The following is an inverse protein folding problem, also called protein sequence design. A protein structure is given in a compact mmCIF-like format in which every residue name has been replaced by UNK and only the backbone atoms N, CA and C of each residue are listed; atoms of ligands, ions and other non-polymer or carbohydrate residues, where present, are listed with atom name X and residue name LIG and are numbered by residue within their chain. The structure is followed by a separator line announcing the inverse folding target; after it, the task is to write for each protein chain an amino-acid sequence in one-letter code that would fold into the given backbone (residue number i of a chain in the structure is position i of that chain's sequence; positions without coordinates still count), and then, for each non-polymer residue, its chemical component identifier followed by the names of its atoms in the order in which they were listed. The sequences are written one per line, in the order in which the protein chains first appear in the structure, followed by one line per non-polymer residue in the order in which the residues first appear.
data_IF_943444142281
#
_entry.id   IF_943444142281
#
_cell.length_a   1.000
_cell.length_b   1.000
_cell.length_c   1.000
_cell.angle_alpha   90.00
_cell.angle_beta   90.00
_cell.angle_gamma   90.00
#
_symmetry.space_group_name_H-M   'P 1'
#
loop_
_entity.id
_entity.type
_entity.pdbx_description
1 polymer ?
#
# COMPACT_ATOMS: atom_id res chain seq x y z
N UNK A 1 11.73 58.03 52.01
CA UNK A 1 10.92 57.78 50.30
C UNK A 1 11.77 56.68 49.91
N UNK A 2 11.32 55.20 50.62
CA UNK A 2 12.43 54.02 49.64
C UNK A 2 11.57 53.43 48.60
N UNK A 3 11.74 53.40 47.18
CA UNK A 3 11.50 53.09 46.02
C UNK A 3 11.51 51.68 46.29
N UNK A 4 10.11 50.41 46.17
CA UNK A 4 10.57 49.01 46.30
C UNK A 4 10.76 48.89 44.27
N UNK A 5 12.02 48.55 44.32
CA UNK A 5 12.27 48.03 42.37
C UNK A 5 11.27 46.30 42.18
N UNK A 6 10.13 46.16 41.69
CA UNK A 6 9.85 44.81 41.76
C UNK A 6 10.76 44.47 40.10
N UNK A 7 11.21 43.62 40.35
CA UNK A 7 11.62 42.57 39.36
C UNK A 7 10.98 41.40 39.28
N UNK A 8 10.45 41.58 37.99
CA UNK A 8 9.44 40.56 36.91
C UNK A 8 9.93 39.69 36.18
N UNK A 9 10.66 38.25 37.36
CA UNK A 9 11.06 37.26 36.64
C UNK A 9 10.18 36.61 35.38
N UNK A 10 10.49 36.77 33.32
CA UNK A 10 9.81 35.99 32.81
C UNK A 10 10.08 34.55 32.75
N UNK A 11 9.23 34.00 33.39
CA UNK A 11 9.58 32.41 33.12
C UNK A 11 8.98 31.95 31.77
N UNK A 12 10.72 31.87 30.64
CA UNK A 12 10.18 31.68 29.17
C UNK A 12 10.16 29.76 29.31
N UNK A 13 9.21 29.35 29.31
CA UNK A 13 8.83 27.56 29.08
C UNK A 13 8.93 27.54 27.35
N UNK A 14 10.08 27.72 27.80
CA UNK A 14 10.47 26.70 26.25
C UNK A 14 10.32 25.11 26.17
N UNK A 15 9.02 25.45 25.56
CA UNK A 15 8.29 23.90 24.67
C UNK A 15 8.98 23.08 24.29
N UNK A 16 10.20 22.68 24.49
CA UNK A 16 10.96 21.68 23.46
C UNK A 16 10.32 20.73 22.81
N UNK A 17 9.98 21.09 21.90
CA UNK A 17 9.83 19.83 20.35
C UNK A 17 10.41 18.88 20.51
N UNK A 18 10.33 18.17 21.14
CA UNK A 18 11.15 16.74 21.20
C UNK A 18 10.73 16.25 19.48
N UNK A 19 11.77 16.21 18.74
CA UNK A 19 11.93 15.44 17.57
C UNK A 19 11.81 13.97 18.19
N UNK A 20 10.38 13.48 17.04
CA UNK A 20 10.42 12.41 17.62
C UNK A 20 11.06 11.04 17.38
N UNK A 21 11.49 10.23 17.75
CA UNK A 21 13.12 8.99 17.32
C UNK A 21 12.18 8.24 16.09
N UNK A 22 13.15 8.21 15.44
CA UNK A 22 12.58 7.28 14.06
C UNK A 22 12.48 5.65 15.29
N UNK A 23 11.58 4.97 15.22
CA UNK A 23 12.12 3.80 15.54
C UNK A 23 11.35 2.88 14.88
N UNK A 24 11.49 1.03 14.96
CA UNK A 24 11.15 -0.48 14.19
C UNK A 24 10.75 -0.73 15.28
N UNK A 25 9.93 -1.57 14.73
CA UNK A 25 8.87 -2.71 15.65
C UNK A 25 8.76 -4.03 14.79
N UNK A 26 9.23 -4.99 15.91
CA UNK A 26 8.97 -6.49 14.70
C UNK A 26 8.06 -6.94 15.58
N UNK A 27 6.82 -7.20 14.14
CA UNK A 27 5.73 -7.71 14.36
C UNK A 27 5.92 -10.00 14.49
N UNK A 28 5.34 -10.70 14.69
CA UNK A 28 5.54 -11.86 14.78
C UNK A 28 4.09 -12.43 14.99
N UNK A 29 3.31 -13.63 13.97
CA UNK A 29 2.58 -14.35 14.35
C UNK A 29 2.72 -15.48 14.92
N UNK A 30 1.66 -16.55 15.88
CA UNK A 30 2.24 -17.81 16.20
C UNK A 30 2.52 -18.88 15.20
N UNK A 31 2.51 -18.63 13.72
CA UNK A 31 3.20 -19.21 13.02
C UNK A 31 4.22 -19.13 12.71
N UNK A 32 4.98 -18.30 12.85
CA UNK A 32 6.06 -17.53 12.33
C UNK A 32 6.45 -16.80 11.43
N UNK A 33 5.42 -16.41 11.25
CA UNK A 33 5.55 -14.91 10.24
C UNK A 33 5.96 -13.65 10.47
N UNK A 34 6.74 -13.10 10.01
CA UNK A 34 7.53 -12.18 10.74
C UNK A 34 7.40 -10.49 9.92
N UNK A 35 6.98 -9.01 10.32
CA UNK A 35 6.89 -8.45 10.01
C UNK A 35 7.91 -7.15 10.42
N UNK A 36 8.84 -6.31 9.84
CA UNK A 36 9.24 -5.01 10.74
C UNK A 36 9.02 -3.63 10.08
N UNK A 37 8.69 -2.95 10.62
CA UNK A 37 7.47 -1.50 10.61
C UNK A 37 7.83 -0.72 11.39
N UNK A 38 8.28 0.71 10.52
CA UNK A 38 9.29 1.82 10.93
C UNK A 38 7.98 2.91 11.36
N UNK A 39 7.99 3.63 12.33
CA UNK A 39 7.52 4.90 12.38
C UNK A 39 7.20 5.94 11.70
N UNK A 40 8.61 6.22 10.86
CA UNK A 40 9.20 6.86 9.82
C UNK A 40 8.75 6.40 8.61
N UNK A 41 7.50 7.21 8.05
CA UNK A 41 6.75 7.08 6.65
C UNK A 41 5.34 5.98 7.36
N UNK A 42 5.39 5.61 8.72
CA UNK A 42 4.58 4.94 9.01
C UNK A 42 4.67 3.33 8.05
N UNK A 43 6.10 2.86 7.62
CA UNK A 43 6.41 2.17 6.54
C UNK A 43 6.96 0.73 6.90
N UNK A 44 6.21 -0.55 6.02
CA UNK A 44 6.89 -1.78 6.51
C UNK A 44 8.22 -1.95 5.71
N UNK A 45 9.27 -2.44 6.29
CA UNK A 45 10.54 -2.48 5.68
C UNK A 45 11.07 -3.88 5.39
N UNK A 46 10.36 -4.98 6.15
CA UNK A 46 10.34 -6.62 5.80
C UNK A 46 9.23 -7.27 6.54
N UNK A 47 8.56 -8.01 5.40
CA UNK A 47 7.86 -9.30 5.51
C UNK A 47 8.54 -10.36 5.22
N UNK A 48 8.15 -11.81 6.25
CA UNK A 48 8.86 -12.99 5.82
C UNK A 48 8.15 -13.91 5.89
N UNK A 49 7.51 -14.62 5.06
CA UNK A 49 6.86 -15.97 4.64
C UNK A 49 7.87 -16.92 4.53
N UNK A 50 6.90 -18.09 4.80
CA UNK A 50 7.42 -19.64 4.67
C UNK A 50 7.05 -19.62 3.64
N UNK A 51 8.08 -20.62 2.31
CA UNK A 51 7.89 -21.31 1.31
C UNK A 51 7.25 -22.54 1.75
N UNK A 52 7.23 -23.13 0.31
CA UNK A 52 6.74 -24.57 0.78
C UNK A 52 7.79 -25.87 1.60
N UNK A 53 9.23 -25.34 1.51
CA UNK A 53 9.65 -26.23 1.91
C UNK A 53 10.13 -25.63 3.73
N UNK A 54 8.82 -24.94 4.49
CA UNK A 54 9.18 -24.14 5.24
C UNK A 54 10.18 -23.58 5.59
N UNK A 55 10.53 -22.80 4.98
CA UNK A 55 12.32 -21.39 4.95
C UNK A 55 11.21 -20.58 5.21
N UNK A 56 11.34 -19.58 6.18
CA UNK A 56 10.93 -18.04 6.29
C UNK A 56 12.34 -17.11 5.25
N UNK A 57 11.63 -16.54 4.26
CA UNK A 57 12.41 -15.56 3.58
C UNK A 57 11.47 -14.41 3.48
N UNK A 58 12.37 -13.42 3.18
CA UNK A 58 11.46 -12.17 2.92
C UNK A 58 10.63 -12.07 1.42
N UNK A 59 9.40 -11.72 1.49
CA UNK A 59 8.66 -11.41 -0.01
C UNK A 59 8.16 -9.94 -0.09
N UNK A 60 8.95 -9.15 0.06
CA UNK A 60 8.88 -7.86 0.01
C UNK A 60 9.89 -6.61 -0.02
N UNK A 61 10.60 -5.82 -0.81
CA UNK A 61 11.52 -5.06 -1.16
C UNK A 61 11.17 -3.67 0.24
N UNK A 62 12.67 -3.85 0.59
CA UNK A 62 13.30 -3.08 1.78
C UNK A 62 15.10 -2.77 2.01
N UNK A 63 15.32 -1.76 2.39
CA UNK A 63 16.64 -1.22 2.75
C UNK A 63 17.08 -2.28 4.10
N UNK A 64 17.98 -2.40 4.05
CA UNK A 64 18.52 -2.86 5.93
C UNK A 64 18.92 -1.66 6.77
N UNK A 65 19.23 -0.40 5.76
CA UNK A 65 19.58 0.81 6.58
C UNK A 65 18.24 1.60 6.25
N UNK A 66 17.51 2.38 7.56
CA UNK A 66 17.16 3.51 7.50
C UNK A 66 17.07 4.53 6.52
N UNK A 67 18.76 4.83 6.73
CA UNK A 67 18.92 6.23 5.72
C UNK A 67 18.65 6.32 4.16
N UNK A 68 18.50 4.62 3.31
CA UNK A 68 18.18 4.58 2.37
C UNK A 68 16.60 4.82 1.99
N UNK A 69 16.04 4.88 3.16
CA UNK A 69 14.54 5.41 2.83
C UNK A 69 14.20 6.96 2.76
N UNK A 70 15.41 7.79 3.21
CA UNK A 70 15.19 8.93 2.42
C UNK A 70 15.13 9.79 1.42
N UNK A 71 15.83 8.82 0.73
CA UNK A 71 16.15 9.04 -0.78
C UNK A 71 14.90 8.24 -1.98
N UNK A 72 14.36 6.95 -0.99
CA UNK A 72 13.43 6.68 -1.51
C UNK A 72 12.43 6.33 -0.58
N UNK A 73 11.58 7.85 -0.33
CA UNK A 73 10.50 7.85 0.44
C UNK A 73 9.24 7.01 0.27
N UNK A 74 8.89 6.52 -0.82
CA UNK A 74 8.05 5.11 -0.98
C UNK A 74 7.60 4.34 -0.48
N UNK A 75 9.12 3.42 -0.94
CA UNK A 75 9.01 2.44 -0.49
C UNK A 75 8.77 2.11 0.76
N UNK A 76 7.61 1.08 0.80
CA UNK A 76 6.95 0.41 1.98
C UNK A 76 6.16 1.78 3.11
N UNK A 77 6.06 2.46 2.64
CA UNK A 77 5.52 3.93 3.01
C UNK A 77 4.23 3.60 3.53
N UNK A 78 3.13 4.16 4.59
CA UNK A 78 1.81 5.00 4.27
C UNK A 78 2.02 6.20 3.55
N UNK A 79 1.01 6.18 1.95
CA UNK A 79 1.07 7.11 1.04
C UNK A 79 0.02 8.04 0.84
N UNK A 80 -0.56 9.00 0.41
CA UNK A 80 -1.12 9.67 -0.07
C UNK A 80 -1.79 9.11 -1.92
N UNK A 81 -3.00 9.08 -2.14
CA UNK A 81 -2.91 9.33 -3.69
C UNK A 81 -4.39 10.08 -4.07
N UNK A 82 -4.39 10.57 -5.10
CA UNK A 82 -5.69 11.48 -5.78
C UNK A 82 -5.36 11.04 -7.29
N UNK A 83 -6.79 10.63 -7.89
CA UNK A 83 -6.80 10.76 -8.86
C UNK A 83 -6.07 9.58 -10.11
N UNK A 84 -5.65 8.84 -9.23
CA UNK A 84 -4.56 7.34 -9.76
C UNK A 84 -3.12 8.08 -9.15
N UNK A 85 -3.01 8.72 -8.68
CA UNK A 85 -1.73 9.88 -8.74
C UNK A 85 -1.04 9.18 -6.99
N UNK A 86 0.36 8.78 -6.71
CA UNK A 86 0.31 8.61 -5.30
C UNK A 86 1.67 9.71 -5.04
N UNK A 87 1.58 9.91 -3.69
CA UNK A 87 2.36 11.22 -3.17
C UNK A 87 2.86 10.76 -1.76
N UNK A 88 4.12 11.40 -1.63
CA UNK A 88 4.73 10.82 -0.41
C UNK A 88 4.33 11.91 0.79
N UNK A 89 3.74 13.19 0.87
CA UNK A 89 3.45 13.93 1.72
C UNK A 89 3.19 13.24 3.30
N UNK A 90 3.33 11.61 3.38
CA UNK A 90 3.39 11.29 4.64
C UNK A 90 4.33 10.19 4.95
N UNK A 91 5.18 10.07 4.00
CA UNK A 91 6.38 9.19 3.71
C UNK A 91 7.77 9.30 4.83
N UNK A 92 7.53 10.59 4.41
CA UNK A 92 8.91 11.17 5.04
C UNK A 92 8.78 11.56 6.89
N UNK A 93 7.61 11.58 7.09
CA UNK A 93 7.33 12.08 8.57
C UNK A 93 7.57 10.97 9.37
N UNK A 94 8.06 11.17 11.12
CA UNK A 94 7.72 10.45 11.93
C UNK A 94 6.25 10.34 12.91
N UNK A 95 6.36 9.48 12.79
CA UNK A 95 4.43 9.11 12.92
C UNK A 95 4.76 8.94 14.56
N UNK A 96 3.31 8.93 15.52
CA UNK A 96 3.47 8.69 16.95
C UNK A 96 3.04 7.71 17.10
N UNK A 97 3.50 6.29 17.84
CA UNK A 97 3.08 5.19 18.00
C UNK A 97 2.13 5.42 19.33
N UNK A 98 0.62 4.79 18.57
CA UNK A 98 -0.37 4.96 19.74
C UNK A 98 -0.66 3.46 20.38
N UNK A 99 -0.02 2.76 19.67
CA UNK A 99 -0.37 1.50 20.47
C UNK A 99 0.43 0.24 19.57
N UNK A 100 1.12 -0.40 20.45
CA UNK A 100 2.20 -2.07 19.84
C UNK A 100 2.00 -2.81 20.75
N UNK A 101 1.50 -4.02 20.06
CA UNK A 101 2.37 -5.40 21.22
C UNK A 101 2.80 -6.20 20.15
N UNK A 102 3.06 -7.67 20.51
CA UNK A 102 3.25 -9.06 19.59
C UNK A 102 3.06 -9.10 17.94
N UNK A 103 1.99 -8.37 17.81
CA UNK A 103 1.02 -8.53 16.59
C UNK A 103 0.80 -7.08 15.51
N UNK A 104 0.44 -6.36 16.62
CA UNK A 104 -0.05 -5.14 16.20
C UNK A 104 0.62 -4.08 16.38
N UNK A 105 0.42 -2.58 15.36
CA UNK A 105 0.83 -1.63 15.75
C UNK A 105 0.10 -0.51 15.28
N UNK A 106 0.03 0.24 15.72
CA UNK A 106 -0.75 1.69 15.25
C UNK A 106 0.01 2.88 15.43
N UNK A 107 0.00 3.69 13.97
CA UNK A 107 0.68 4.99 14.38
C UNK A 107 -0.32 5.47 13.65
N UNK A 108 0.34 6.96 14.36
CA UNK A 108 -0.89 8.56 13.92
C UNK A 108 0.07 9.86 13.31
N UNK A 109 -0.30 10.30 12.33
CA UNK A 109 0.47 11.28 12.23
C UNK A 109 -0.75 12.56 11.92
N UNK A 110 -0.34 13.90 12.57
CA UNK A 110 -1.03 15.05 12.29
C UNK A 110 -0.69 15.81 11.23
N UNK A 111 -1.12 16.58 9.92
CA UNK A 111 -0.02 17.36 9.29
C UNK A 111 -1.08 18.42 8.40
N UNK A 112 -0.61 19.42 8.42
CA UNK A 112 -1.14 20.78 7.61
C UNK A 112 -1.46 19.84 6.46
N UNK A 113 -2.18 20.73 5.70
CA UNK A 113 -2.76 20.58 4.44
C UNK A 113 -2.88 21.63 3.47
N UNK A 114 -3.23 21.54 2.26
CA UNK A 114 -3.44 22.58 1.44
C UNK A 114 -4.19 22.48 0.26
N UNK A 115 -5.37 21.82 0.32
CA UNK A 115 -6.27 21.66 -0.82
C UNK A 115 -7.51 22.64 -1.47
N UNK A 116 -7.66 22.60 -2.22
CA UNK A 116 -8.82 23.62 -3.33
C UNK A 116 -8.36 25.03 -2.98
N UNK A 117 -6.98 25.45 -2.09
CA UNK A 117 -6.82 26.97 -2.07
C UNK A 117 -7.00 27.19 -0.05
N UNK A 118 -8.00 26.20 0.10
CA UNK A 118 -7.60 26.05 1.63
C UNK A 118 -6.52 25.59 2.50
N UNK A 119 -6.40 25.73 3.86
CA UNK A 119 -5.58 25.63 4.76
C UNK A 119 -6.36 24.86 5.27
N UNK A 120 -5.62 23.58 6.03
CA UNK A 120 -6.53 22.16 6.81
C UNK A 120 -5.34 21.56 7.60
N UNK A 121 -5.98 20.74 7.89
CA UNK A 121 -5.77 19.68 8.90
C UNK A 121 -5.82 18.15 8.46
N UNK A 122 -4.60 17.44 8.57
CA UNK A 122 -5.41 16.18 7.97
C UNK A 122 -4.90 15.04 9.42
N UNK A 123 -5.58 14.77 9.81
CA UNK A 123 -5.42 13.09 11.02
C UNK A 123 -5.16 12.07 10.42
N UNK A 124 -4.25 11.20 10.19
CA UNK A 124 -4.45 9.93 9.71
C UNK A 124 -3.89 8.90 10.66
N UNK A 125 -4.67 7.85 10.99
CA UNK A 125 -3.97 6.60 11.92
C UNK A 125 -3.77 5.38 10.15
N UNK A 126 -2.94 4.80 11.11
CA UNK A 126 -2.53 3.24 10.09
C UNK A 126 -2.29 2.08 11.06
N UNK A 127 -3.06 0.78 11.18
CA UNK A 127 -2.78 -0.16 11.97
C UNK A 127 -2.49 -1.64 11.19
N UNK A 128 -1.44 -1.70 11.32
CA UNK A 128 -0.34 -3.24 10.77
C UNK A 128 -0.93 -4.05 11.68
N UNK A 129 -1.69 -5.12 11.44
CA UNK A 129 -1.52 -6.46 12.19
C UNK A 129 -1.45 -7.77 11.49
N UNK A 130 -0.49 -8.56 11.82
CA UNK A 130 0.00 -9.91 11.60
C UNK A 130 -0.82 -10.88 12.24
N UNK A 131 -1.58 -11.44 11.41
CA UNK A 131 -2.61 -12.14 12.35
C UNK A 131 -2.31 -14.05 12.25
N UNK A 132 -2.90 -14.71 13.05
CA UNK A 132 -2.38 -16.04 13.13
C UNK A 132 -2.68 -17.06 11.85
N UNK A 133 -3.90 -16.17 11.24
CA UNK A 133 -4.11 -16.68 9.56
C UNK A 133 -3.16 -16.64 8.71
N UNK A 134 -1.86 -16.11 9.12
CA UNK A 134 -0.70 -15.41 8.32
C UNK A 134 -0.96 -14.39 7.24
N UNK A 135 -1.81 -13.55 7.71
CA UNK A 135 -2.40 -12.18 7.00
C UNK A 135 -1.42 -11.49 7.45
N UNK A 136 -1.51 -10.47 6.85
CA UNK A 136 -1.22 -9.03 6.81
C UNK A 136 -2.06 -7.71 6.52
N UNK A 137 -2.56 -7.32 7.60
CA UNK A 137 -4.04 -6.47 7.64
C UNK A 137 -3.25 -5.38 7.67
N UNK A 138 -3.55 -4.21 7.10
CA UNK A 138 -3.59 -2.94 6.78
C UNK A 138 -4.62 -2.03 6.69
N UNK A 139 -5.01 -1.36 8.35
CA UNK A 139 -6.13 -0.79 8.00
C UNK A 139 -5.92 1.05 8.69
N UNK A 140 -6.54 1.82 7.55
CA UNK A 140 -6.44 3.30 7.30
C UNK A 140 -7.87 4.10 8.00
N UNK A 141 -7.30 4.89 8.31
CA UNK A 141 -8.12 5.66 9.01
C UNK A 141 -8.01 7.43 9.16
N UNK A 142 -8.93 8.15 8.40
CA UNK A 142 -8.25 9.55 8.21
C UNK A 142 -9.64 10.47 8.16
N UNK A 143 -9.13 11.56 8.80
CA UNK A 143 -10.26 12.51 8.79
C UNK A 143 -9.20 14.13 8.20
N UNK A 144 -9.84 15.12 8.04
CA UNK A 144 -9.53 16.08 7.45
C UNK A 144 -10.71 17.57 7.59
N UNK A 145 -9.50 18.48 8.09
CA UNK A 145 -10.91 20.00 8.51
C UNK A 145 -11.24 20.44 7.36
N UNK A 146 -10.93 20.25 6.00
CA UNK A 146 -10.90 20.83 4.40
C UNK A 146 -11.82 19.73 3.82
N UNK A 147 -12.80 19.84 3.03
CA UNK A 147 -12.58 19.12 1.70
C UNK A 147 -11.47 18.76 1.11
N UNK A 148 -11.49 17.02 1.15
CA UNK A 148 -10.17 16.55 0.71
C UNK A 148 -10.80 15.50 -0.41
N UNK A 149 -9.81 15.50 -1.72
CA UNK A 149 -10.19 14.46 -2.32
C UNK A 149 -8.89 13.01 -2.54
N UNK A 150 -8.24 12.90 -1.41
CA UNK A 150 -6.95 12.39 -1.23
C UNK A 150 -7.57 10.89 -0.46
N UNK A 151 -6.98 9.75 -0.77
CA UNK A 151 -7.09 8.38 -0.18
C UNK A 151 -5.65 7.78 0.19
N UNK A 152 -5.84 6.90 1.42
CA UNK A 152 -4.56 6.29 1.87
C UNK A 152 -4.27 5.20 0.80
N UNK A 153 -2.93 4.53 1.02
CA UNK A 153 -2.63 3.41 0.31
C UNK A 153 -0.94 3.19 0.20
N UNK A 154 -0.74 2.10 0.11
CA UNK A 154 0.72 1.65 0.86
C UNK A 154 1.65 1.77 -0.54
N UNK A 155 2.91 1.71 -0.15
CA UNK A 155 3.89 1.74 -1.12
C UNK A 155 5.15 0.06 -0.96
N UNK A 156 3.98 -0.68 -0.66
CA UNK A 156 4.40 -2.34 -0.66
C UNK A 156 4.66 -2.85 -2.15
N UNK A 157 5.96 -3.45 -1.94
CA UNK A 157 7.15 -3.77 -3.20
C UNK A 157 6.88 -5.47 -3.10
N UNK A 158 6.58 -6.31 -3.86
CA UNK A 158 6.44 -7.76 -3.29
C UNK A 158 7.50 -8.27 -4.48
N UNK A 159 8.04 -9.42 -3.81
CA UNK A 159 8.23 -10.36 -4.76
C UNK A 159 8.42 -11.83 -4.20
N UNK A 160 7.98 -12.56 -4.30
CA UNK A 160 7.17 -13.89 -3.93
C UNK A 160 8.39 -14.84 -3.81
N UNK A 161 9.40 -14.24 -4.48
CA UNK A 161 10.28 -15.49 -4.71
C UNK A 161 11.24 -15.97 -3.44
N UNK A 162 11.20 -14.80 -2.11
CA UNK A 162 12.32 -15.52 -1.44
C UNK A 162 13.80 -14.67 -1.87
N UNK A 163 13.87 -14.52 -2.96
CA UNK A 163 15.06 -13.71 -3.41
C UNK A 163 14.82 -12.49 -4.20
N UNK A 164 14.65 -11.16 -3.86
CA UNK A 164 14.59 -9.65 -3.87
C UNK A 164 15.13 -9.44 -5.29
N UNK A 165 15.76 -9.92 -5.41
CA UNK A 165 16.88 -9.77 -6.95
C UNK A 165 16.78 -10.62 -8.22
N UNK A 166 15.50 -11.68 -7.65
CA UNK A 166 14.90 -12.44 -8.97
C UNK A 166 13.99 -11.64 -9.49
N UNK A 167 14.01 -11.68 -10.76
CA UNK A 167 12.62 -11.34 -11.77
C UNK A 167 11.87 -12.09 -11.17
N UNK A 168 10.36 -11.08 -11.56
CA UNK A 168 8.70 -11.45 -10.89
C UNK A 168 8.52 -12.35 -12.17
N UNK A 169 9.10 -12.15 -13.23
CA UNK A 169 8.01 -12.35 -15.01
C UNK A 169 7.76 -13.46 -14.78
N UNK A 170 7.88 -14.72 -14.18
CA UNK A 170 7.68 -16.17 -13.57
C UNK A 170 7.10 -16.21 -13.06
N UNK A 171 6.25 -14.94 -11.87
CA UNK A 171 4.80 -15.10 -11.40
C UNK A 171 4.03 -15.23 -11.54
N UNK A 172 3.08 -15.69 -11.72
CA UNK A 172 1.36 -15.54 -11.91
C UNK A 172 0.58 -14.62 -11.10
N UNK A 173 0.07 -13.78 -12.13
CA UNK A 173 -1.28 -12.78 -11.21
C UNK A 173 -2.42 -12.99 -12.08
N UNK A 174 -2.90 -13.38 -11.19
CA UNK A 174 -4.86 -13.09 -11.50
C UNK A 174 -5.19 -12.04 -10.48
N UNK A 175 -6.44 -11.52 -11.28
CA UNK A 175 -7.30 -9.90 -10.66
C UNK A 175 -9.04 -9.79 -11.32
N UNK A 176 -9.38 -9.76 -10.55
CA UNK A 176 -11.02 -9.47 -10.69
C UNK A 176 -11.52 -8.15 -10.97
N UNK A 177 -11.03 -7.96 -12.05
CA UNK A 177 -11.66 -6.73 -13.09
C UNK A 177 -11.77 -7.16 -15.10
N UNK A 178 -12.59 -6.13 -15.14
CA UNK A 178 -13.25 -6.72 -16.41
C UNK A 178 -12.56 -4.90 -17.42
N UNK A 179 -12.17 -3.84 -16.31
CA UNK A 179 -12.16 -2.76 -16.43
C UNK A 179 -10.14 -2.30 -16.16
N UNK A 180 -9.86 -1.34 -17.11
CA UNK A 180 -8.66 -1.21 -16.71
C UNK A 180 -8.72 0.64 -17.24
N UNK A 181 -7.98 1.78 -16.81
CA UNK A 181 -7.32 2.66 -17.13
C UNK A 181 -6.67 3.37 -18.39
N UNK A 182 -6.96 3.59 -19.32
CA UNK A 182 -5.77 4.22 -20.45
C UNK A 182 -5.08 4.68 -20.02
N UNK A 183 -3.92 4.59 -20.18
CA UNK A 183 -2.27 5.46 -20.12
C UNK A 183 -2.52 6.70 -21.57
N UNK A 184 -1.91 7.37 -21.56
CA UNK A 184 -2.37 9.11 -22.62
C UNK A 184 -0.77 8.72 -23.33
N UNK A 185 0.12 9.55 -23.99
CA UNK A 185 0.84 9.35 -24.67
C UNK A 185 1.97 9.36 -23.87
N UNK A 186 1.91 9.94 -22.83
CA UNK A 186 2.67 10.28 -21.86
C UNK A 186 3.30 9.42 -21.35
N UNK A 187 2.36 7.83 -20.70
CA UNK A 187 2.14 6.99 -20.19
C UNK A 187 1.68 7.64 -18.62
N UNK A 188 0.99 8.88 -18.65
CA UNK A 188 -0.07 8.90 -17.59
C UNK A 188 -1.19 8.22 -17.51
N UNK A 189 -1.80 7.60 -16.31
CA UNK A 189 -2.83 7.29 -16.50
C UNK A 189 -4.23 8.48 -17.22
N UNK A 190 -5.08 8.13 -17.96
CA UNK A 190 -6.01 8.90 -18.06
C UNK A 190 -7.02 8.75 -17.23
N UNK A 191 -8.52 9.34 -17.73
CA UNK A 191 -9.95 8.83 -16.88
C UNK A 191 -10.51 8.38 -17.81
N UNK A 192 -9.97 7.53 -19.06
CA UNK A 192 -10.69 6.84 -19.36
C UNK A 192 -10.49 5.49 -19.45
N UNK A 193 -11.85 4.47 -19.36
CA UNK A 193 -11.71 3.26 -19.23
C UNK A 193 -11.62 2.29 -20.24
N UNK A 194 -10.69 1.25 -20.47
CA UNK A 194 -10.95 0.25 -21.98
C UNK A 194 -11.27 -1.46 -20.57
N UNK A 195 -12.23 -2.24 -21.56
CA UNK A 195 -12.19 -3.45 -21.34
C UNK A 195 -10.92 -4.17 -21.48
N UNK A 196 -10.28 -5.20 -20.40
CA UNK A 196 -8.97 -5.81 -20.31
C UNK A 196 -9.04 -7.17 -21.91
N UNK A 197 -10.58 -7.23 -21.64
CA UNK A 197 -10.25 -8.44 -22.48
C UNK A 197 -9.55 -8.61 -23.50
N UNK A 198 -9.26 -9.44 -23.81
CA UNK A 198 -7.87 -9.73 -25.01
C UNK A 198 -6.84 -8.86 -25.27
N UNK A 199 -6.57 -8.09 -24.05
CA UNK A 199 -5.37 -7.30 -24.27
C UNK A 199 -4.37 -7.59 -23.35
N UNK A 200 -2.92 -7.22 -23.28
CA UNK A 200 -1.96 -7.34 -22.74
C UNK A 200 -2.46 -7.35 -20.77
N UNK A 201 -3.48 -6.94 -20.33
CA UNK A 201 -4.36 -6.41 -18.58
C UNK A 201 -5.31 -7.57 -18.87
N UNK A 202 -5.33 -8.29 -19.55
CA UNK A 202 -6.61 -9.27 -19.42
C UNK A 202 -5.93 -10.54 -18.06
N UNK A 203 -6.22 -10.24 -17.10
CA UNK A 203 -5.85 -11.24 -15.93
C UNK A 203 -7.02 -12.03 -15.10
N UNK A 204 -7.89 -11.73 -16.23
CA UNK A 204 -9.34 -12.98 -15.92
C UNK A 204 -8.91 -14.00 -15.31
N UNK A 205 -8.14 -14.98 -16.57
CA UNK A 205 -7.12 -15.99 -15.78
C UNK A 205 -5.96 -15.71 -15.79
N UNK A 206 -5.27 -16.77 -14.53
CA UNK A 206 -3.81 -16.83 -14.21
C UNK A 206 -2.65 -16.57 -15.25
N UNK A 207 -2.28 -15.79 -14.98
CA UNK A 207 -0.91 -15.31 -16.07
C UNK A 207 0.41 -15.32 -15.73
N UNK A 208 1.62 -16.06 -16.21
CA UNK A 208 2.63 -15.03 -16.18
C UNK A 208 2.54 -13.81 -16.15
N UNK A 209 3.23 -13.10 -15.28
CA UNK A 209 3.58 -11.24 -15.62
C UNK A 209 4.77 -10.85 -17.04
N UNK A 210 5.58 -12.05 -17.34
CA UNK A 210 6.51 -12.20 -18.04
C UNK A 210 5.43 -12.19 -19.37
N UNK A 211 4.76 -12.83 -19.51
CA UNK A 211 3.66 -13.58 -21.01
C UNK A 211 3.54 -12.38 -22.02
N UNK A 212 2.97 -10.96 -21.27
CA UNK A 212 2.58 -9.86 -22.18
C UNK A 212 3.20 -8.73 -21.65
N UNK A 213 4.47 -8.42 -20.84
CA UNK A 213 4.55 -7.44 -20.30
C UNK A 213 5.11 -6.78 -21.40
N UNK A 214 6.09 -7.73 -22.71
CA UNK A 214 6.48 -6.91 -23.57
C UNK A 214 6.01 -5.93 -24.72
N UNK A 215 4.48 -6.20 -24.46
CA UNK A 215 3.53 -5.37 -25.27
C UNK A 215 3.51 -4.30 -24.39
N UNK A 216 3.55 -3.69 -23.36
CA UNK A 216 3.53 -2.44 -23.04
C UNK A 216 4.60 -2.03 -22.95
N UNK A 217 4.74 -0.35 -22.77
CA UNK A 217 6.05 0.65 -22.91
C UNK A 217 6.72 0.21 -22.15
N UNK A 218 6.18 0.76 -20.96
CA UNK A 218 6.75 0.48 -19.00
C UNK A 218 6.10 -0.48 -18.28
N UNK A 219 6.49 -1.46 -19.26
CA UNK A 219 5.70 -2.33 -17.74
C UNK A 219 3.99 -2.15 -17.45
N UNK A 220 4.08 -2.65 -16.63
CA UNK A 220 2.49 -2.77 -15.55
C UNK A 220 2.57 -1.73 -14.86
N UNK A 221 1.22 -0.47 -14.91
CA UNK A 221 1.35 0.75 -14.19
C UNK A 221 -0.03 1.14 -14.25
N UNK A 222 -1.05 0.31 -14.35
CA UNK A 222 -2.46 0.56 -14.48
C UNK A 222 -3.36 0.21 -13.38
N UNK A 223 -4.33 0.74 -13.44
CA UNK A 223 -5.65 0.78 -12.17
C UNK A 223 -6.93 -0.01 -12.75
N UNK A 224 -7.46 -1.38 -12.21
CA UNK A 224 -8.02 -2.35 -12.64
C UNK A 224 -9.54 -1.74 -11.42
N UNK A 225 -10.61 -1.23 -11.86
CA UNK A 225 -12.19 -1.50 -11.46
C UNK A 225 -12.40 -3.14 -10.98
N UNK A 226 -12.24 -3.22 -9.82
CA UNK A 226 -12.62 -4.22 -9.39
C UNK A 226 -13.97 -4.82 -9.10
N UNK A 227 -14.30 -6.49 -9.58
CA UNK A 227 -15.90 -5.96 -9.19
C UNK A 227 -16.11 -6.93 -7.92
N UNK A 228 -16.33 -5.84 -6.61
CA UNK A 228 -16.80 -5.90 -5.81
C UNK A 228 -17.74 -7.34 -5.55
N UNK A 229 -17.55 -8.67 -5.23
CA UNK A 229 -18.75 -8.93 -4.61
C UNK A 229 -19.25 -9.30 -3.41
N UNK A 230 -20.44 -8.81 -3.14
CA UNK A 230 -21.55 -9.20 -1.69
C UNK A 230 -20.59 -10.27 -1.09
N UNK A 231 -19.77 -10.87 -0.77
CA UNK A 231 -19.17 -12.02 -0.57
C UNK A 231 -17.76 -11.72 -0.27
N UNK A 232 -17.04 -10.99 1.02
CA UNK A 232 -16.20 -11.17 1.79
C UNK A 232 -14.91 -11.82 1.26
N UNK A 233 -15.40 -13.46 0.71
CA UNK A 233 -14.50 -14.49 0.87
C UNK A 233 -14.10 -14.46 -0.78
N UNK A 234 -14.40 -13.69 -2.08
CA UNK A 234 -13.79 -13.41 -3.00
C UNK A 234 -12.55 -12.71 -3.36
N UNK A 235 -11.35 -13.05 -3.21
CA UNK A 235 -10.17 -12.45 -3.87
C UNK A 235 -9.91 -11.32 -4.63
N UNK A 236 -9.52 -10.37 -4.63
CA UNK A 236 -9.47 -9.03 -5.26
C UNK A 236 -8.39 -9.13 -6.71
N UNK A 237 -7.30 -9.80 -6.06
CA UNK A 237 -6.28 -10.13 -6.57
C UNK A 237 -5.31 -11.46 -6.03
N UNK A 238 -4.87 -12.00 -6.80
CA UNK A 238 -3.86 -13.20 -6.32
C UNK A 238 -2.62 -12.99 -6.81
N UNK A 239 -1.06 -13.38 -6.10
CA UNK A 239 -0.14 -13.74 -7.28
C UNK A 239 0.73 -14.65 -6.75
N UNK A 240 1.05 -15.64 -7.46
CA UNK A 240 1.21 -17.21 -7.08
C UNK A 240 3.25 -17.19 -7.65
N UNK A 241 3.73 -17.49 -7.17
CA UNK A 241 5.63 -18.02 -7.44
C UNK A 241 5.45 -19.31 -7.02
N UNK A 242 5.81 -20.14 -8.21
CA UNK A 242 5.47 -21.77 -8.52
C UNK A 242 7.01 -21.83 -7.91
N UNK A 243 8.17 -21.61 -8.10
CA UNK A 243 9.51 -21.87 -7.33
C UNK A 243 9.42 -21.67 -6.04
N UNK A 244 8.96 -21.13 -5.14
CA UNK A 244 8.59 -21.03 -3.89
C UNK A 244 7.50 -21.67 -2.95
N UNK A 245 6.40 -21.92 -4.59
CA UNK A 245 5.39 -21.91 -3.83
C UNK A 245 4.40 -21.33 -3.13
N UNK A 246 4.76 -19.91 -2.82
CA UNK A 246 3.83 -18.73 -1.98
C UNK A 246 3.17 -18.10 -2.77
N UNK A 247 1.98 -18.18 -2.19
CA UNK A 247 0.42 -17.52 -2.87
C UNK A 247 0.35 -16.49 -1.82
N UNK A 248 0.21 -14.92 -2.63
CA UNK A 248 -0.34 -13.90 -1.66
C UNK A 248 -1.90 -13.88 -2.68
N UNK A 249 -2.68 -13.29 -1.60
CA UNK A 249 -4.23 -13.20 -1.87
C UNK A 249 -4.39 -11.87 -0.98
N UNK A 250 -4.93 -11.04 -2.12
CA UNK A 250 -5.32 -9.44 -1.77
C UNK A 250 -7.12 -9.28 -1.42
N UNK A 251 -7.54 -9.08 -0.62
CA UNK A 251 -8.89 -8.11 -0.41
C UNK A 251 -8.82 -7.21 0.41
N UNK A 252 -9.56 -5.98 -0.14
CA UNK A 252 -9.91 -4.39 -0.20
C UNK A 252 -11.24 -4.45 -0.22
N UNK A 253 -11.56 -3.42 0.91
CA UNK A 253 -12.75 -2.74 0.68
C UNK A 253 -12.68 -2.05 -0.77
N UNK A 254 -11.65 -1.34 -1.06
CA UNK A 254 -11.40 -0.25 -1.96
C UNK A 254 -11.64 -0.69 -3.61
N UNK A 255 -12.72 -0.16 -4.55
CA UNK A 255 -13.41 -0.63 -5.53
C UNK A 255 -12.27 -0.78 -6.54
N UNK A 256 -11.38 0.20 -6.24
CA UNK A 256 -9.80 0.25 -7.51
C UNK A 256 -8.57 -0.22 -6.90
N UNK A 257 -8.18 -0.88 -7.74
CA UNK A 257 -6.81 -1.69 -7.25
C UNK A 257 -5.59 -0.97 -8.21
N UNK A 258 -4.53 -0.44 -8.23
CA UNK A 258 -3.17 0.02 -8.85
C UNK A 258 -2.14 -1.41 -8.76
N UNK A 259 -2.02 -1.47 -9.45
CA UNK A 259 -0.41 -2.54 -9.74
C UNK A 259 0.37 -1.75 -10.96
N UNK A 260 1.84 -1.62 -10.29
CA UNK A 260 2.91 -0.99 -10.44
C UNK A 260 4.18 -2.17 -10.78
N UNK A 261 4.40 -2.40 -12.17
CA UNK A 261 5.72 -3.46 -12.00
C UNK A 261 7.56 -2.93 -11.84
N UNK A 262 7.07 -1.22 -12.27
CA UNK A 262 8.31 0.06 -12.12
C UNK A 262 9.14 -0.75 -13.46
N UNK A 263 8.38 -1.35 -14.67
CA UNK A 263 9.44 -1.30 -15.56
C UNK A 263 9.55 -3.21 -16.11
N UNK A 264 9.94 -2.90 -16.87
CA UNK A 264 9.43 -4.61 -18.02
C UNK A 264 10.47 -5.65 -17.23
N UNK A 265 11.97 -5.16 -16.82
CA UNK A 265 12.54 -6.76 -16.37
C UNK A 265 12.32 -5.46 -14.58
N UNK A 266 11.62 -6.53 -14.46
CA UNK A 266 11.64 -6.08 -12.70
C UNK A 266 11.15 -7.14 -11.57
N UNK A 267 12.36 -6.48 -10.71
CA UNK A 267 12.44 -7.77 -9.34
C UNK A 267 11.09 -7.32 -8.25
N UNK A 268 9.51 -6.72 -8.62
CA UNK A 268 9.10 -6.23 -7.68
C UNK A 268 7.96 -5.71 -8.45
N UNK A 269 6.53 -5.68 -7.71
CA UNK A 269 5.19 -5.63 -7.81
C UNK A 269 4.61 -4.92 -6.41
N UNK A 270 3.72 -3.79 -6.86
CA UNK A 270 3.13 -2.97 -5.91
C UNK A 270 1.53 -3.31 -6.26
N UNK A 271 0.77 -3.43 -5.09
CA UNK A 271 -0.81 -3.54 -5.18
C UNK A 271 -0.96 -2.11 -4.26
N UNK A 272 -1.84 -1.58 -4.71
CA UNK A 272 -2.07 -0.03 -4.32
C UNK A 272 -3.70 0.05 -3.98
N UNK A 273 -4.03 -0.27 -3.19
CA UNK A 273 -6.00 -0.10 -3.15
C UNK A 273 -6.08 1.56 -3.43
N UNK A 274 -7.21 1.54 -3.96
CA UNK A 274 -7.73 3.08 -4.56
C UNK A 274 -8.97 3.36 -4.10
N UNK A 275 -9.30 4.21 -2.85
CA UNK A 275 -10.80 5.19 -2.52
C UNK A 275 -11.07 5.98 -3.61
N UNK A 276 -11.99 5.81 -3.99
CA UNK A 276 -13.27 6.71 -5.24
C UNK A 276 -14.27 5.37 -6.17
N UNK A 277 -15.42 6.50 -6.38
CA UNK A 277 -15.93 5.95 -7.43
C UNK A 277 -16.04 6.45 -8.58
N UNK A 278 -15.76 5.63 -10.31
CA UNK A 278 -15.46 6.06 -11.47
C UNK A 278 -16.52 6.93 -11.65
N UNK A 279 -16.62 7.96 -11.96
CA UNK A 279 -17.64 8.98 -12.63
C UNK A 279 -17.15 8.56 -13.92
N UNK A 280 -18.07 8.11 -15.26
CA UNK A 280 -18.27 7.80 -16.14
C UNK A 280 -19.08 9.01 -17.24
N UNK A 281 -19.62 9.61 -16.72
CA UNK A 281 -20.02 11.55 -17.65
C UNK A 281 -18.84 12.42 -16.89
N UNK A 282 -17.83 12.36 -15.99
CA UNK A 282 -16.89 13.36 -16.28
C UNK A 282 -15.64 12.68 -16.16
N UNK A 283 -15.12 11.42 -16.71
CA UNK A 283 -14.24 10.53 -16.68
C UNK A 283 -13.12 10.82 -15.55
N UNK A 284 -13.30 10.73 -14.26
CA UNK A 284 -12.52 10.80 -13.06
C UNK A 284 -13.34 10.13 -12.07
N UNK A 285 -12.52 9.64 -10.91
CA UNK A 285 -12.21 9.23 -9.59
C UNK A 285 -12.62 10.08 -8.83
N UNK A 286 -14.00 10.21 -8.23
CA UNK A 286 -14.01 10.82 -7.07
C UNK A 286 -14.06 10.19 -5.93
N UNK A 287 -13.61 10.90 -4.78
CA UNK A 287 -13.27 10.80 -3.66
C UNK A 287 -12.95 11.73 -2.55
N UNK A 288 -13.91 12.58 -2.51
CA UNK A 288 -13.97 13.67 -1.55
C UNK A 288 -14.60 12.83 -0.23
N UNK A 289 -13.58 13.32 0.59
CA UNK A 289 -13.76 13.29 2.15
C UNK A 289 -14.39 14.65 2.65
N UNK A 290 -15.83 15.25 3.25
CA UNK A 290 -16.37 16.36 3.88
C UNK A 290 -15.32 16.73 4.97
N UNK A 291 -15.16 17.73 5.37
CA UNK A 291 -15.24 18.10 6.75
C UNK A 291 -15.54 17.45 7.91
N UNK A 292 -14.70 16.36 8.85
CA UNK A 292 -15.15 16.37 9.61
C UNK A 292 -15.83 14.47 9.71
N UNK A 293 -15.61 14.41 8.38
CA UNK A 293 -15.92 12.66 7.82
C UNK A 293 -14.67 12.11 8.50
N UNK A 294 -15.08 10.36 8.58
CA UNK A 294 -14.14 9.62 8.76
C UNK A 294 -13.87 8.39 7.45
N UNK A 295 -12.65 8.89 7.06
CA UNK A 295 -12.36 8.02 5.70
C UNK A 295 -12.14 6.51 6.88
N UNK A 296 -12.14 5.39 6.00
CA UNK A 296 -11.68 4.31 6.47
C UNK A 296 -11.33 3.01 5.29
N UNK A 297 -10.13 2.50 5.71
CA UNK A 297 -9.91 1.52 4.44
C UNK A 297 -8.84 0.46 4.94
N UNK A 298 -9.52 -0.95 4.44
CA UNK A 298 -8.93 -1.89 4.73
C UNK A 298 -7.92 -2.75 3.83
N UNK A 299 -6.94 -3.39 3.86
CA UNK A 299 -6.77 -4.27 2.62
C UNK A 299 -5.65 -5.62 3.60
N UNK A 300 -6.28 -6.52 3.28
CA UNK A 300 -5.51 -7.50 3.70
C UNK A 300 -4.78 -8.62 2.54
N UNK A 301 -3.62 -8.82 3.09
CA UNK A 301 -2.82 -9.98 2.19
C UNK A 301 -2.27 -10.90 3.14
N UNK A 302 -3.04 -12.34 2.70
CA UNK A 302 -2.52 -13.36 3.30
C UNK A 302 -2.10 -14.36 2.64
N UNK A 303 -1.09 -15.01 3.32
CA UNK A 303 -0.03 -16.10 2.80
C UNK A 303 0.00 -17.07 3.07
N UNK A 304 -0.18 -18.34 1.68
CA UNK A 304 -0.21 -19.84 1.82
C UNK A 304 1.10 -20.39 0.91
N UNK A 305 1.11 -21.97 0.68
CA UNK A 305 1.82 -22.60 0.12
C UNK A 305 0.68 -23.40 -0.29
N UNK A 306 -0.43 -23.17 -0.13
CA UNK A 306 -1.77 -24.25 -0.74
C UNK A 306 -2.76 -23.36 -1.36
N UNK A 307 -2.47 -23.20 -3.30
CA UNK A 307 -2.75 -22.40 -4.07
C UNK A 307 -4.04 -22.87 -4.45
N UNK A 308 -5.25 -21.61 -5.02
CA UNK A 308 -6.11 -22.05 -4.74
C UNK A 308 -6.44 -22.26 -6.34
N UNK A 309 -7.60 -23.00 -6.15
CA UNK A 309 -7.90 -23.51 -7.52
C UNK A 309 -7.73 -23.27 -9.04
N UNK A 310 -8.17 -22.13 -8.69
CA UNK A 310 -7.77 -20.89 -10.40
C UNK A 310 -6.36 -20.66 -10.19
N UNK A 311 -5.46 -20.85 -9.56
CA UNK A 311 -3.98 -20.80 -9.47
C UNK A 311 -3.56 -22.36 -9.79
N UNK A 312 -3.95 -23.63 -9.61
CA UNK A 312 -3.48 -24.71 -10.01
C UNK A 312 -3.32 -24.80 -11.46
N UNK A 313 -2.18 -25.52 -12.00
CA UNK A 313 -1.64 -26.14 -13.47
C UNK A 313 -2.75 -26.47 -14.03
N UNK A 314 -4.26 -27.30 -13.73
CA UNK A 314 -4.84 -27.72 -14.27
C UNK A 314 -5.67 -26.49 -15.02
N UNK A 315 -5.55 -25.25 -14.49
CA UNK A 315 -6.80 -24.24 -14.77
C UNK A 315 -5.88 -22.86 -15.30
N UNK A 316 -4.71 -22.86 -15.04
CA UNK A 316 -3.22 -21.94 -16.11
C UNK A 316 -3.53 -22.41 -17.49
N UNK A 317 -3.65 -21.55 -18.38
CA UNK A 317 -3.72 -21.90 -19.77
C UNK A 317 -4.79 -21.92 -21.00
N UNK A 318 -5.77 -22.17 -19.55
CA UNK A 318 -6.68 -22.97 -20.84
C UNK A 318 -7.61 -21.64 -21.29
#
# INVERSE_FOLDING_TARGET
MRYLSFTIIACFFFLALSAQDIKTFELRNRTGMKAVVSNYGARIMRLEVRNWNGRLEPVIKGYKHMSNYRDDTKLGATLMSFGGDVFSVLADKVWETVKTDCQTVTFRCVTDIKDGGHDGKLNVSVTYTLSDQNALDIDYSMVSTIPTYYNLTNGIVFNLSGDLTRSILKQHLWIDSYKTNILDTNHQLTNEQQNVRNTPLDFNQPRELGERIGYLQNGYNHIFQLRHHSNEQTPDAILFDEQSGRVMTVYTIEPILRINSYGKQSTGISFQPIHGEYDDSKKEIKAMLSPGEVYRSATVFTFTTDPPLIMRKEHIGK
#
